data_IF_417650794576
#
_entry.id   IF_417650794576
#
_cell.length_a   1.000
_cell.length_b   1.000
_cell.length_c   1.000
_cell.angle_alpha   90.00
_cell.angle_beta   90.00
_cell.angle_gamma   90.00
#
_symmetry.space_group_name_H-M   'P 1'
#
loop_
_entity.id
_entity.type
_entity.pdbx_description
1 polymer ?
#
# COMPACT_ATOMS: atom_id res chain seq x y z
N UNK A 1 -17.90 -0.40 -10.55
CA UNK A 1 -16.27 0.46 -10.27
C UNK A 1 -15.16 -0.56 -10.02
N UNK A 2 -14.68 0.46 -10.35
CA UNK A 2 -13.22 -0.42 -10.75
C UNK A 2 -11.68 -0.18 -9.24
N UNK A 3 -11.28 -1.06 -8.88
CA UNK A 3 -10.64 -0.46 -7.63
C UNK A 3 -9.68 0.89 -7.36
N UNK A 4 -9.26 0.91 -8.98
CA UNK A 4 -8.51 2.05 -9.25
C UNK A 4 -9.04 3.16 -9.08
N UNK A 5 -10.47 3.51 -9.14
CA UNK A 5 -11.31 4.64 -9.10
C UNK A 5 -11.53 4.89 -7.06
N UNK A 6 -11.59 4.11 -6.74
CA UNK A 6 -11.82 3.90 -5.41
C UNK A 6 -10.58 4.19 -4.75
N UNK A 7 -9.11 4.00 -5.19
CA UNK A 7 -8.37 4.07 -4.69
C UNK A 7 -7.77 5.26 -4.71
N UNK A 8 -8.09 5.98 -6.01
CA UNK A 8 -8.04 7.30 -6.19
C UNK A 8 -8.47 8.14 -5.23
N UNK A 9 -9.99 8.13 -5.22
CA UNK A 9 -10.71 8.99 -4.68
C UNK A 9 -10.45 8.84 -2.76
N UNK A 10 -9.95 7.94 -2.40
CA UNK A 10 -9.04 7.79 -1.39
C UNK A 10 -8.07 8.43 -0.66
N UNK A 11 -7.18 8.28 -2.41
CA UNK A 11 -6.08 9.13 -2.14
C UNK A 11 -6.22 10.28 -1.96
N UNK A 12 -7.40 11.22 -2.99
CA UNK A 12 -7.11 12.75 -2.72
C UNK A 12 -8.21 12.99 -1.68
N UNK A 13 -8.91 12.29 -1.08
CA UNK A 13 -10.38 12.88 0.09
C UNK A 13 -8.75 12.71 1.12
N UNK A 14 -7.96 11.71 1.48
CA UNK A 14 -7.09 12.06 2.75
C UNK A 14 -5.81 13.45 2.27
N UNK A 15 -5.56 13.34 1.41
CA UNK A 15 -4.80 14.76 0.94
C UNK A 15 -5.47 15.52 1.06
N UNK A 16 -6.33 15.72 0.74
CA UNK A 16 -6.77 17.15 0.61
C UNK A 16 -7.20 17.38 2.25
N UNK A 17 -7.95 16.26 3.18
CA UNK A 17 -8.21 16.41 4.10
C UNK A 17 -7.13 16.90 5.18
N UNK A 18 -5.04 16.38 4.90
CA UNK A 18 -4.47 16.97 5.51
C UNK A 18 -3.77 17.69 5.10
N UNK A 19 -4.42 18.70 4.39
CA UNK A 19 -4.20 19.71 3.42
C UNK A 19 -3.04 20.21 3.02
N UNK A 20 -2.65 19.03 2.55
CA UNK A 20 -1.03 19.14 1.20
C UNK A 20 -1.73 19.08 0.31
N UNK A 21 -0.74 19.62 -0.68
CA UNK A 21 -0.49 19.80 -2.07
C UNK A 21 -0.15 18.28 -2.79
N UNK A 22 -0.51 18.52 -4.03
CA UNK A 22 0.29 16.86 -4.90
C UNK A 22 1.34 16.74 -4.56
N UNK A 23 2.50 18.16 -4.70
CA UNK A 23 3.92 18.32 -4.56
C UNK A 23 4.01 17.84 -3.11
N UNK A 24 3.41 17.80 -2.22
CA UNK A 24 3.85 17.68 -0.68
C UNK A 24 3.86 16.59 -0.19
N UNK A 25 2.95 15.29 -0.94
CA UNK A 25 2.82 14.17 -1.04
C UNK A 25 3.70 13.55 -1.89
N UNK A 26 3.71 13.66 -3.14
CA UNK A 26 4.49 12.99 -4.64
C UNK A 26 6.15 12.94 -3.74
N UNK A 27 6.51 14.13 -3.72
CA UNK A 27 7.94 14.41 -3.63
C UNK A 27 8.42 12.89 -2.51
N UNK A 28 8.14 13.39 -1.47
CA UNK A 28 8.78 12.88 -0.22
C UNK A 28 8.40 10.93 -0.61
N UNK A 29 7.29 10.72 -1.30
CA UNK A 29 7.08 9.11 -1.85
C UNK A 29 7.58 8.74 -2.99
N UNK A 30 8.72 9.86 -3.73
CA UNK A 30 9.11 9.52 -4.42
C UNK A 30 8.80 9.62 -5.98
N UNK A 31 7.92 9.83 -6.14
CA UNK A 31 7.32 9.76 -6.85
C UNK A 31 6.68 11.62 -7.98
N UNK A 32 6.36 11.60 -9.15
CA UNK A 32 5.95 13.10 -9.84
C UNK A 32 4.93 13.51 -9.20
N UNK A 33 4.55 14.53 -9.05
CA UNK A 33 3.40 15.24 -8.97
C UNK A 33 1.95 14.49 -10.16
N UNK A 34 2.59 14.69 -11.58
CA UNK A 34 1.67 14.19 -12.77
C UNK A 34 1.15 12.75 -12.12
N UNK A 35 2.31 12.34 -11.41
CA UNK A 35 2.07 10.81 -11.50
C UNK A 35 0.80 10.39 -10.55
N UNK A 36 0.71 11.02 -9.25
CA UNK A 36 -0.24 11.34 -8.07
C UNK A 36 -0.95 11.27 -8.53
N UNK A 37 -1.13 12.47 -9.67
CA UNK A 37 -2.58 13.31 -10.24
C UNK A 37 -3.42 12.30 -10.71
N UNK A 38 -2.66 11.39 -11.73
CA UNK A 38 -3.28 10.09 -12.20
C UNK A 38 -4.02 8.97 -11.39
N UNK A 39 -2.91 8.88 -10.39
CA UNK A 39 -3.40 7.54 -9.53
C UNK A 39 -5.09 8.19 -8.74
N UNK A 40 -4.95 9.40 -8.26
CA UNK A 40 -6.15 9.94 -7.97
C UNK A 40 -7.63 9.71 -8.63
N UNK A 41 -6.90 10.01 -10.37
CA UNK A 41 -7.67 10.29 -11.20
C UNK A 41 -8.73 9.06 -11.66
N UNK A 42 -7.51 7.92 -11.08
CA UNK A 42 -8.06 6.42 -11.54
C UNK A 42 -7.61 6.00 -12.79
N UNK A 43 -6.33 6.54 -13.24
CA UNK A 43 -5.53 6.42 -14.57
C UNK A 43 -4.99 5.34 -14.68
N UNK A 44 -4.55 4.47 -13.43
CA UNK A 44 -3.52 3.99 -12.91
C UNK A 44 -4.32 2.66 -12.50
N UNK A 45 -4.00 1.32 -13.41
CA UNK A 45 -4.90 0.12 -12.62
C UNK A 45 -4.02 -0.91 -11.71
N UNK A 46 -2.41 -0.40 -11.71
CA UNK A 46 -1.94 -1.10 -10.52
C UNK A 46 -0.66 -0.58 -10.41
N UNK A 47 -0.79 0.90 -9.15
CA UNK A 47 0.76 0.85 -8.37
C UNK A 47 1.17 0.30 -8.13
N UNK A 48 2.32 0.15 -8.06
CA UNK A 48 3.59 -0.70 -7.38
C UNK A 48 3.25 -1.02 -5.80
N UNK A 49 3.48 -1.71 -4.78
CA UNK A 49 3.54 -2.21 -3.41
C UNK A 49 4.69 -0.93 -2.82
N UNK A 50 5.51 -0.79 -3.57
CA UNK A 50 6.40 0.24 -2.70
C UNK A 50 5.70 1.67 -2.80
N UNK A 51 5.53 2.03 -4.00
CA UNK A 51 4.41 3.39 -4.14
C UNK A 51 3.33 3.70 -2.98
N UNK A 52 2.45 2.90 -3.19
CA UNK A 52 1.68 2.46 -2.60
C UNK A 52 2.12 2.93 -0.41
N UNK A 53 2.93 2.05 -0.26
CA UNK A 53 3.94 2.30 0.75
C UNK A 53 4.39 3.38 1.32
N UNK A 54 5.06 3.84 0.30
CA UNK A 54 5.69 5.14 0.56
C UNK A 54 3.78 6.37 0.79
N UNK A 55 3.00 6.14 -0.11
CA UNK A 55 2.20 6.84 -0.12
C UNK A 55 1.20 6.83 1.13
N UNK A 56 1.10 5.87 1.76
CA UNK A 56 0.40 5.18 3.42
C UNK A 56 1.29 6.16 3.92
N UNK A 57 2.84 6.05 4.31
CA UNK A 57 3.34 6.78 5.27
C UNK A 57 3.34 8.33 5.14
N UNK A 58 3.20 8.61 3.86
CA UNK A 58 3.00 10.15 3.59
C UNK A 58 1.55 10.82 4.26
N UNK A 59 0.49 10.02 4.06
CA UNK A 59 -0.93 10.16 4.01
C UNK A 59 -1.68 9.78 5.45
N UNK A 60 -0.40 8.95 6.20
CA UNK A 60 -1.32 8.37 7.51
C UNK A 60 -2.16 7.32 7.50
N UNK A 61 -2.11 6.69 6.14
CA UNK A 61 -3.51 5.19 6.01
C UNK A 61 -2.53 4.03 6.49
N UNK A 62 -3.60 3.01 6.50
CA UNK A 62 -3.19 1.66 6.64
C UNK A 62 -2.85 1.03 5.07
N UNK A 63 -0.97 0.63 4.96
CA UNK A 63 -1.09 0.13 3.97
C UNK A 63 -1.78 -1.12 3.37
N UNK A 64 -2.32 -1.64 4.20
CA UNK A 64 -3.07 -3.02 3.33
C UNK A 64 -3.94 -2.38 2.84
N UNK A 65 -5.21 -1.49 3.35
CA UNK A 65 -6.22 -0.83 2.76
C UNK A 65 -5.78 -0.12 1.41
N UNK A 66 -4.81 0.45 1.22
CA UNK A 66 -4.33 1.40 0.30
C UNK A 66 -4.23 -0.22 -1.07
N UNK A 67 -3.28 -1.36 -0.42
CA UNK A 67 -3.57 -3.01 -1.57
C UNK A 67 -4.75 -3.16 -2.22
N UNK A 68 -5.73 -3.39 -1.05
CA UNK A 68 -7.26 -4.09 -1.35
C UNK A 68 -7.80 -3.08 -2.35
N UNK A 69 -7.23 -2.06 -1.99
CA UNK A 69 -8.27 -0.40 -3.41
C UNK A 69 -7.00 -0.94 -4.04
N UNK A 70 -6.47 -1.27 -4.59
CA UNK A 70 -5.69 -1.30 -5.53
C UNK A 70 -5.90 -2.59 -6.46
N UNK A 71 -6.72 -3.46 -6.09
CA UNK A 71 -6.87 -4.95 -6.37
C UNK A 71 -5.96 -6.27 -5.97
N UNK A 72 -5.14 -5.93 -4.86
CA UNK A 72 -4.16 -6.72 -4.77
C UNK A 72 -5.11 -7.84 -3.54
N UNK A 73 -4.71 -9.33 -3.67
CA UNK A 73 -4.93 -9.56 -2.47
C UNK A 73 -4.28 -9.16 -1.17
N UNK A 74 -5.20 -9.40 -0.66
CA UNK A 74 -4.14 -9.16 0.88
C UNK A 74 -5.15 -9.59 1.90
N UNK A 75 -4.53 -10.46 2.94
CA UNK A 75 -4.90 -11.53 3.72
C UNK A 75 -5.61 -10.59 4.85
N UNK A 76 -6.84 -11.29 5.35
CA UNK A 76 -7.72 -9.78 6.14
C UNK A 76 -7.32 -10.56 7.84
N UNK A 77 -6.53 -11.34 8.00
CA UNK A 77 -5.67 -11.54 9.37
C UNK A 77 -4.54 -10.59 9.50
N UNK A 78 -4.34 -9.89 10.63
CA UNK A 78 -3.44 -9.28 11.16
C UNK A 78 -1.68 -9.54 10.81
N UNK A 79 -1.17 -9.37 10.62
CA UNK A 79 0.41 -9.41 10.36
C UNK A 79 0.95 -11.03 11.20
N UNK A 80 0.78 -11.22 11.83
CA UNK A 80 1.18 -11.99 13.33
C UNK A 80 -0.04 -13.66 12.50
N UNK A 81 -1.09 -13.09 12.56
CA UNK A 81 -1.54 -14.18 12.33
C UNK A 81 -1.50 -15.06 10.77
N UNK A 82 -1.14 -14.20 9.70
CA UNK A 82 -0.51 -14.35 8.63
C UNK A 82 1.16 -15.33 8.68
N UNK A 83 1.89 -14.85 9.36
CA UNK A 83 3.12 -15.36 9.85
C UNK A 83 2.61 -16.70 10.38
N UNK A 84 1.93 -16.97 11.56
CA UNK A 84 1.40 -18.04 11.99
C UNK A 84 1.35 -19.01 11.38
N UNK A 85 0.35 -18.69 10.26
CA UNK A 85 -0.09 -19.75 9.33
C UNK A 85 1.07 -20.21 8.50
N UNK A 86 1.52 -18.84 7.71
CA UNK A 86 3.05 -19.77 6.97
C UNK A 86 3.90 -20.61 7.71
N UNK A 87 4.40 -20.28 8.89
CA UNK A 87 5.11 -21.51 9.70
C UNK A 87 4.16 -22.96 10.01
N UNK A 88 2.88 -22.30 9.84
CA UNK A 88 2.27 -24.01 10.71
C UNK A 88 2.14 -24.30 9.47
N UNK A 89 1.63 -23.80 8.08
CA UNK A 89 1.55 -24.60 6.70
C UNK A 89 3.17 -25.42 6.28
N UNK A 90 3.16 -26.55 6.29
CA UNK A 90 4.08 -26.98 5.19
C UNK A 90 3.59 -26.79 4.00
N UNK A 91 5.43 -26.59 3.50
CA UNK A 91 5.19 -26.19 1.46
C UNK A 91 4.72 -24.84 1.09
N UNK A 92 5.27 -23.69 1.66
CA UNK A 92 4.60 -22.53 0.81
C UNK A 92 5.06 -22.38 -0.67
N UNK A 93 4.27 -22.12 -1.11
CA UNK A 93 5.00 -21.67 -3.13
C UNK A 93 5.90 -20.60 -2.83
N UNK A 94 6.68 -20.77 -4.33
CA UNK A 94 7.50 -19.39 -4.15
C UNK A 94 6.90 -18.04 -4.09
N UNK A 95 5.92 -17.75 -4.31
CA UNK A 95 4.90 -16.71 -4.50
C UNK A 95 4.76 -16.85 -2.93
N UNK A 96 3.99 -17.49 -2.08
CA UNK A 96 3.36 -17.31 -0.96
C UNK A 96 4.96 -16.62 -0.10
N UNK A 97 5.98 -17.15 -0.07
CA UNK A 97 6.97 -17.01 0.23
C UNK A 97 8.04 -15.34 0.16
N UNK A 98 7.48 -15.30 -1.18
CA UNK A 98 7.55 -14.10 -1.46
C UNK A 98 6.71 -12.77 -0.81
N UNK A 99 5.56 -12.88 -0.51
CA UNK A 99 4.24 -12.70 -0.23
C UNK A 99 4.83 -12.02 1.41
N UNK A 100 4.90 -13.05 2.10
CA UNK A 100 4.97 -13.22 3.59
C UNK A 100 6.57 -12.26 3.81
N UNK A 101 7.88 -12.26 2.89
CA UNK A 101 9.23 -11.89 2.71
C UNK A 101 8.84 -10.43 2.65
N UNK A 102 7.67 -10.25 1.85
CA UNK A 102 7.87 -8.53 1.43
C UNK A 102 6.99 -8.31 3.01
N UNK A 103 5.82 -8.69 3.02
CA UNK A 103 4.92 -8.03 4.14
C UNK A 103 6.13 -7.80 5.48
N UNK A 104 6.88 -9.27 6.20
CA UNK A 104 7.93 -8.50 7.13
C UNK A 104 8.63 -7.59 6.87
N UNK A 105 8.91 -7.55 5.12
CA UNK A 105 10.19 -6.43 5.34
C UNK A 105 9.40 -5.26 5.37
N UNK A 106 7.98 -4.57 5.09
CA UNK A 106 6.97 -3.24 5.31
C UNK A 106 7.08 -3.48 6.47
N UNK A 107 6.51 -4.49 7.46
CA UNK A 107 6.22 -4.61 8.78
C UNK A 107 7.08 -3.78 9.44
N UNK A 108 8.58 -4.26 9.36
CA UNK A 108 9.66 -3.72 10.10
C UNK A 108 9.95 -2.38 9.71
N UNK A 109 9.66 -1.95 8.21
CA UNK A 109 9.78 -0.86 8.34
C UNK A 109 9.17 0.23 9.02
N UNK A 110 7.77 -0.05 8.90
CA UNK A 110 6.82 0.95 9.47
C UNK A 110 6.93 0.57 11.38
N UNK A 111 7.13 -0.15 11.54
CA UNK A 111 6.99 -0.49 12.90
C UNK A 111 8.66 -0.04 14.11
N UNK A 112 9.16 0.28 13.10
CA UNK A 112 10.60 0.36 13.33
C UNK A 112 11.47 -0.18 14.49
N UNK A 113 12.35 -0.79 14.01
CA UNK A 113 13.12 -1.38 15.00
C UNK A 113 14.03 -0.16 15.40
N UNK A 114 13.35 0.17 15.85
CA UNK A 114 14.17 1.60 16.33
C UNK A 114 14.99 0.87 17.03
#
# INVERSE_FOLDING_TARGET
>A
MTGAMKLGETLRTVRELAGKSLKAVADPAEISPAYLLKLEKGQVTAPSPHVLHRLAGQLGVDYLDLMRLAGYVVPETTGVGVISQALSSQGLTEEEERAVAAYLKIYRSQHGSA
#
